data_IF_104393554928
#
_entry.id   IF_104393554928
#
_cell.length_a   1.000
_cell.length_b   1.000
_cell.length_c   1.000
_cell.angle_alpha   90.00
_cell.angle_beta   90.00
_cell.angle_gamma   90.00
#
_symmetry.space_group_name_H-M   'P 1'
#
loop_
_entity.id
_entity.type
_entity.pdbx_description
1 polymer ?
#
# COMPACT_ATOMS: atom_id res chain seq x y z
N UNK A 1 -7.51 -7.60 19.96
CA UNK A 1 -6.13 -7.46 19.13
C UNK A 1 -5.91 -8.82 18.48
N UNK A 2 -6.66 -10.01 18.75
CA UNK A 2 -6.39 -11.81 17.77
C UNK A 2 -7.07 -11.21 16.97
N UNK A 3 -8.35 -10.62 16.38
CA UNK A 3 -8.62 -10.14 15.32
C UNK A 3 -8.13 -9.11 14.21
N UNK A 4 -7.43 -8.37 14.81
CA UNK A 4 -6.77 -7.09 14.36
C UNK A 4 -5.84 -7.83 13.24
N UNK A 5 -4.54 -8.43 14.19
CA UNK A 5 -3.80 -9.38 13.69
C UNK A 5 -4.22 -10.28 12.69
N UNK A 6 -4.92 -11.08 12.88
CA UNK A 6 -5.91 -12.24 11.79
C UNK A 6 -5.75 -11.43 10.82
N UNK A 7 -6.99 -10.34 10.72
CA UNK A 7 -7.42 -9.67 9.23
C UNK A 7 -6.09 -9.29 8.97
N UNK A 8 -5.31 -8.69 9.63
CA UNK A 8 -3.93 -8.07 8.87
C UNK A 8 -3.16 -9.14 8.30
N UNK A 9 -2.80 -10.15 8.50
CA UNK A 9 -2.31 -11.48 8.13
C UNK A 9 -3.23 -12.03 6.86
N UNK A 10 -4.22 -12.16 6.89
CA UNK A 10 -5.03 -11.95 5.90
C UNK A 10 -5.28 -11.52 4.42
N UNK A 11 -4.86 -9.80 4.80
CA UNK A 11 -4.56 -9.25 3.89
C UNK A 11 -3.37 -9.02 3.39
N UNK A 12 -2.33 -9.35 4.16
CA UNK A 12 -0.94 -9.65 3.84
C UNK A 12 -0.61 -10.79 2.78
N UNK A 13 -1.12 -11.57 3.24
CA UNK A 13 -1.12 -12.86 2.47
C UNK A 13 -2.04 -12.60 1.35
N UNK A 14 -2.97 -12.07 0.90
CA UNK A 14 -3.59 -11.95 -0.15
C UNK A 14 -2.77 -11.41 -1.13
N UNK A 15 -2.00 -9.83 -0.51
CA UNK A 15 -0.99 -9.22 -1.41
C UNK A 15 -0.20 -9.91 -1.84
N UNK A 16 0.55 -11.25 -1.15
CA UNK A 16 1.76 -11.87 -1.58
C UNK A 16 1.35 -12.55 -2.59
N UNK A 17 -0.24 -13.60 -2.79
CA UNK A 17 -0.47 -14.84 -3.25
C UNK A 17 -1.51 -13.74 -4.66
N UNK A 18 -1.76 -12.83 -5.11
CA UNK A 18 -2.36 -12.41 -5.80
C UNK A 18 -0.86 -11.83 -7.16
N UNK A 19 -1.55 -12.41 -8.12
CA UNK A 19 -0.23 -11.98 -9.23
C UNK A 19 -0.14 -10.38 -9.39
N UNK A 20 0.74 -10.40 -10.56
CA UNK A 20 0.84 -9.12 -10.83
C UNK A 20 -0.33 -8.74 -11.96
N UNK A 21 -1.31 -7.91 -11.71
CA UNK A 21 -2.65 -7.33 -12.20
C UNK A 21 -3.10 -6.17 -11.33
N UNK A 22 -4.03 -5.68 -11.86
CA UNK A 22 -5.12 -4.80 -11.42
C UNK A 22 -5.20 -5.03 -9.97
N UNK A 23 -5.79 -6.46 -9.53
CA UNK A 23 -6.27 -6.84 -8.28
C UNK A 23 -5.16 -6.70 -7.57
N UNK A 24 -3.98 -6.80 -7.84
CA UNK A 24 -2.46 -6.94 -7.00
C UNK A 24 -2.85 -5.14 -6.27
N UNK A 25 -2.88 -4.28 -7.14
CA UNK A 25 -2.66 -2.69 -6.43
C UNK A 25 -4.16 -2.98 -5.60
N UNK A 26 -5.19 -3.29 -5.62
CA UNK A 26 -6.26 -3.62 -4.70
C UNK A 26 -6.04 -4.14 -3.89
N UNK A 27 -5.42 -5.26 -3.86
CA UNK A 27 -5.03 -5.88 -2.34
C UNK A 27 -4.17 -4.87 -1.87
N UNK A 28 -3.11 -4.56 -2.14
CA UNK A 28 -2.58 -3.32 -1.10
C UNK A 28 -3.16 -2.01 -0.78
N UNK A 29 -4.44 -1.93 -1.41
CA UNK A 29 -6.03 -1.09 -0.94
C UNK A 29 -6.30 -1.70 0.43
N UNK A 30 -6.57 -2.75 0.35
CA UNK A 30 -6.81 -3.74 1.41
C UNK A 30 -6.44 -3.50 2.52
N UNK A 31 -5.07 -4.13 2.20
CA UNK A 31 -3.68 -3.87 3.69
C UNK A 31 -3.77 -2.67 4.16
N UNK A 32 -3.96 -1.16 3.17
CA UNK A 32 -3.35 -0.20 3.79
C UNK A 32 -4.42 0.39 4.44
N UNK A 33 -5.68 0.49 4.11
CA UNK A 33 -7.10 0.69 4.81
C UNK A 33 -7.39 -0.17 5.98
N UNK A 34 -7.00 -1.39 6.34
CA UNK A 34 -7.20 -2.15 7.41
C UNK A 34 -5.95 -1.67 8.27
N UNK A 35 -4.40 -1.21 8.25
CA UNK A 35 -3.62 -0.26 8.66
C UNK A 35 -4.33 0.83 9.33
N UNK A 36 -5.33 1.74 8.19
CA UNK A 36 -5.50 3.05 8.74
C UNK A 36 -6.48 2.80 9.37
N UNK A 37 -7.85 2.05 9.15
CA UNK A 37 -8.97 1.87 10.35
C UNK A 37 -8.47 1.86 11.66
N UNK A 38 -7.25 1.22 11.57
CA UNK A 38 -6.53 0.78 13.15
C UNK A 38 -5.46 1.13 14.20
N UNK A 39 -5.89 1.91 14.50
CA UNK A 39 -5.09 3.11 15.18
C UNK A 39 -3.64 2.48 15.98
N UNK A 40 -4.20 1.57 16.22
CA UNK A 40 -3.02 0.72 17.09
C UNK A 40 -1.68 0.41 16.09
N UNK A 41 -2.14 0.20 14.45
CA UNK A 41 -1.50 -0.35 13.76
C UNK A 41 -0.79 0.98 13.07
N UNK A 42 -1.17 2.07 12.61
CA UNK A 42 -0.73 3.42 12.20
C UNK A 42 0.43 3.89 12.97
N UNK A 43 -0.52 3.49 14.59
CA UNK A 43 0.57 4.39 15.48
C UNK A 43 2.48 3.53 15.35
N UNK A 44 2.17 2.34 15.75
CA UNK A 44 3.37 1.36 15.11
C UNK A 44 4.21 1.90 13.90
N UNK A 45 3.51 2.33 12.98
CA UNK A 45 4.30 2.86 11.94
C UNK A 45 4.75 4.50 11.97
N UNK A 46 4.43 5.18 13.05
CA UNK A 46 4.75 6.56 13.48
C UNK A 46 6.01 6.66 13.02
N UNK A 47 6.95 7.74 12.54
CA UNK A 47 8.06 8.44 12.59
C UNK A 47 8.38 8.39 13.45
N UNK A 48 7.77 8.91 14.84
CA UNK A 48 8.39 9.02 16.04
C UNK A 48 9.24 8.47 16.79
N UNK A 49 8.86 7.07 16.33
CA UNK A 49 9.91 5.93 17.06
C UNK A 49 11.57 6.08 15.95
N UNK A 50 12.50 5.95 17.19
CA UNK A 50 13.78 5.40 16.29
C UNK A 50 14.12 4.68 15.63
N UNK A 51 13.72 3.26 15.86
CA UNK A 51 13.63 1.89 14.57
C UNK A 51 13.38 2.51 13.31
N UNK A 52 11.84 3.51 13.45
CA UNK A 52 10.91 3.27 12.22
C UNK A 52 12.25 4.55 11.16
N UNK A 53 12.48 5.12 12.00
CA UNK A 53 13.12 6.30 10.96
C UNK A 53 14.12 5.76 10.61
N UNK A 54 15.27 5.04 11.39
CA UNK A 54 16.56 4.25 10.69
C UNK A 54 15.98 3.35 9.87
N UNK A 55 14.60 2.58 9.60
CA UNK A 55 14.36 1.57 9.37
C UNK A 55 13.35 2.13 7.99
N UNK A 56 13.28 3.42 7.85
CA UNK A 56 12.30 4.67 6.45
C UNK A 56 10.97 4.13 6.26
N UNK A 57 10.68 3.14 7.54
CA UNK A 57 9.19 2.82 7.62
C UNK A 57 8.34 3.99 6.89
N UNK A 58 8.27 4.87 7.71
CA UNK A 58 7.45 6.08 7.11
C UNK A 58 7.23 6.42 5.70
N UNK A 59 8.14 6.35 4.69
CA UNK A 59 8.49 6.85 3.39
C UNK A 59 8.00 5.46 2.68
N UNK A 60 8.59 4.30 3.04
CA UNK A 60 7.94 2.93 2.66
C UNK A 60 6.71 2.79 2.43
N UNK A 61 6.09 3.04 3.76
CA UNK A 61 4.63 3.10 4.01
C UNK A 61 3.68 4.38 3.06
N UNK A 62 4.66 5.42 3.20
CA UNK A 62 4.06 6.63 1.80
C UNK A 62 3.45 5.52 0.57
N UNK A 63 4.74 4.84 -0.32
CA UNK A 63 4.40 4.43 -1.35
C UNK A 63 3.31 3.57 -1.68
N UNK A 64 2.93 2.81 -0.48
CA UNK A 64 1.61 1.96 -0.60
C UNK A 64 0.22 3.05 -0.32
N UNK A 65 0.80 4.04 0.45
CA UNK A 65 -0.13 5.16 0.66
C UNK A 65 -1.02 5.82 -0.45
N UNK A 66 0.03 5.87 -1.75
CA UNK A 66 -0.01 6.37 -2.95
C UNK A 66 -1.37 5.45 -3.94
N UNK A 67 -0.96 4.41 -3.40
CA UNK A 67 -1.89 2.85 -4.28
C UNK A 67 -3.30 3.05 -3.47
N UNK A 68 -3.35 3.18 -2.31
CA UNK A 68 -4.58 3.50 -1.47
C UNK A 68 -5.31 4.81 -2.07
N UNK A 69 -4.64 6.06 -1.91
CA UNK A 69 -5.20 7.18 -2.34
C UNK A 69 -5.40 7.00 -3.89
N UNK A 70 -4.77 6.32 -4.74
CA UNK A 70 -4.91 6.53 -6.01
C UNK A 70 -6.42 5.97 -6.50
N UNK A 71 -6.82 4.61 -5.63
CA UNK A 71 -7.96 4.28 -5.61
C UNK A 71 -8.93 4.83 -5.50
N UNK A 72 -8.83 5.59 -3.80
CA UNK A 72 -9.72 6.11 -3.71
C UNK A 72 -10.32 7.76 -4.56
N UNK A 73 -9.17 8.07 -5.00
CA UNK A 73 -9.98 9.11 -6.17
C UNK A 73 -9.85 8.74 -7.26
N UNK A 74 -10.03 7.99 -7.92
CA UNK A 74 -10.41 7.28 -8.70
C UNK A 74 -11.95 6.79 -8.63
N UNK A 75 -12.43 7.39 -7.65
CA UNK A 75 -14.13 7.17 -7.37
C UNK A 75 -14.24 8.80 -7.57
N UNK A 76 -13.39 9.54 -7.11
CA UNK A 76 -14.00 10.80 -7.22
C UNK A 76 -14.49 11.85 -8.01
N UNK A 77 -15.23 12.75 -7.82
CA UNK A 77 -16.42 13.55 -8.75
C UNK A 77 -15.21 14.28 -10.03
N UNK A 78 -15.62 14.56 -11.03
CA UNK A 78 -14.89 15.31 -11.94
C UNK A 78 -15.09 16.26 -11.32
N UNK A 79 -13.93 17.53 -11.73
CA UNK A 79 -13.78 18.85 -10.93
C UNK A 79 -12.60 19.19 -9.60
N UNK A 80 -12.47 17.68 -8.84
CA UNK A 80 -11.67 18.33 -7.86
C UNK A 80 -10.53 18.35 -8.63
N UNK A 81 -9.49 19.19 -8.06
CA UNK A 81 -8.18 19.99 -7.99
C UNK A 81 -7.29 18.62 -7.13
N UNK A 82 -6.71 17.25 -7.79
CA UNK A 82 -6.34 16.46 -7.12
C UNK A 82 -4.49 17.06 -7.25
N UNK A 83 -4.40 17.63 -7.77
CA UNK A 83 -3.01 17.99 -7.94
C UNK A 83 -2.21 16.54 -8.75
N UNK A 84 -0.60 17.29 -9.35
CA UNK A 84 -0.02 16.71 -9.98
C UNK A 84 0.22 15.34 -9.65
N UNK A 85 0.72 14.89 -8.77
CA UNK A 85 1.18 13.46 -8.27
C UNK A 85 -0.22 12.80 -7.92
N UNK A 86 -1.30 12.80 -7.53
CA UNK A 86 -2.40 12.15 -7.29
C UNK A 86 -3.14 11.80 -8.59
N UNK A 87 -2.80 12.87 -9.56
CA UNK A 87 -3.66 12.43 -10.96
C UNK A 87 -2.52 11.59 -11.77
N UNK A 88 -1.51 11.83 -11.76
CA UNK A 88 -0.46 10.62 -12.53
C UNK A 88 -0.95 9.10 -11.73
N UNK A 89 -0.90 9.41 -10.54
CA UNK A 89 -1.09 8.10 -10.19
C UNK A 89 -2.45 7.26 -10.25
N UNK A 90 -3.72 7.84 -10.08
CA UNK A 90 -5.02 7.59 -10.90
C UNK A 90 -4.71 7.12 -12.54
N UNK A 91 -3.97 7.37 -13.12
CA UNK A 91 -3.55 7.43 -14.74
C UNK A 91 -3.08 6.56 -15.00
N UNK A 92 -2.15 6.14 -14.21
CA UNK A 92 -1.55 4.69 -13.93
C UNK A 92 -2.10 3.36 -13.89
N UNK A 93 -2.83 3.63 -12.74
CA UNK A 93 -3.92 2.59 -12.33
C UNK A 93 -4.95 2.67 -13.17
N UNK A 94 -5.68 3.33 -14.08
CA UNK A 94 -6.47 3.16 -15.24
C UNK A 94 -5.75 2.52 -16.10
N UNK A 95 -4.47 2.91 -16.43
CA UNK A 95 -4.07 1.83 -17.40
C UNK A 95 -3.95 0.35 -17.36
N UNK A 96 -3.29 0.46 -15.95
CA UNK A 96 -3.55 -0.76 -15.57
C UNK A 96 -4.32 -1.85 -15.61
N UNK A 97 -6.06 -1.36 -14.80
CA UNK A 97 -7.07 -1.59 -15.38
C UNK A 97 -7.48 -2.15 -16.55
N UNK A 98 -7.09 -0.88 -17.41
CA UNK A 98 -7.88 -0.93 -18.89
C UNK A 98 -7.16 -2.01 -19.57
N UNK A 99 -5.67 -3.33 -19.17
CA UNK A 99 -4.59 -4.01 -19.51
C UNK A 99 -3.81 -2.94 -20.58
N UNK A 100 -3.84 -1.68 -20.58
CA UNK A 100 -2.88 -0.59 -21.27
C UNK A 100 -1.97 0.12 -20.08
N UNK A 101 -0.90 -1.21 -20.08
CA UNK A 101 0.20 -0.87 -19.32
C UNK A 101 1.38 -1.58 -20.03
N UNK A 102 2.55 -0.51 -19.78
CA UNK A 102 3.87 -1.74 -20.09
C UNK A 102 4.91 -1.05 -19.25
N UNK A 103 6.08 -0.99 -19.33
CA UNK A 103 7.63 -0.56 -18.78
C UNK A 103 7.71 0.84 -18.40
N UNK A 104 6.61 1.39 -19.48
CA UNK A 104 6.32 3.11 -19.03
C UNK A 104 4.90 3.10 -18.05
N UNK A 105 4.51 2.45 -17.94
CA UNK A 105 4.00 2.28 -16.38
C UNK A 105 4.20 2.83 -15.02
N UNK A 106 4.96 3.56 -14.55
CA UNK A 106 5.46 4.03 -12.96
C UNK A 106 4.87 2.61 -12.57
N UNK A 107 3.81 2.63 -11.97
CA UNK A 107 3.63 1.52 -11.04
C UNK A 107 3.30 -0.17 -11.38
N UNK A 108 3.53 -0.02 -12.73
CA UNK A 108 3.64 -0.99 -13.66
C UNK A 108 4.79 -2.08 -13.02
N UNK A 109 5.93 -0.96 -13.31
CA UNK A 109 7.35 -1.18 -13.20
C UNK A 109 7.73 -1.48 -11.73
N UNK A 110 7.40 -0.75 -11.09
CA UNK A 110 6.67 -1.45 -9.60
C UNK A 110 6.48 -2.02 -8.87
N UNK A 111 5.90 -3.39 -9.37
CA UNK A 111 5.03 -3.62 -8.70
C UNK A 111 5.98 -4.98 -7.46
N UNK A 112 6.67 -5.15 -7.99
CA UNK A 112 7.41 -6.12 -7.23
C UNK A 112 8.38 -5.16 -5.67
N UNK A 113 8.52 -4.11 -6.22
CA UNK A 113 9.23 -2.93 -5.27
C UNK A 113 7.83 -3.18 -3.95
N UNK A 114 6.65 -2.85 -4.88
CA UNK A 114 5.29 -2.53 -3.67
C UNK A 114 5.34 -4.21 -3.23
N UNK A 115 5.66 -4.77 -3.55
CA UNK A 115 4.98 -6.60 -2.68
C UNK A 115 6.39 -6.47 -1.67
N UNK A 116 7.56 -6.07 -2.06
CA UNK A 116 8.48 -6.25 -1.21
C UNK A 116 8.01 -5.07 0.36
N UNK A 117 7.81 -3.73 -0.03
CA UNK A 117 7.47 -2.74 0.60
C UNK A 117 6.40 -3.51 1.41
N UNK A 118 5.47 -4.37 1.26
CA UNK A 118 4.31 -4.71 1.76
C UNK A 118 4.60 -5.69 2.83
N UNK A 119 5.74 -6.67 2.24
CA UNK A 119 6.26 -7.52 3.62
C UNK A 119 7.22 -6.60 4.80
N UNK A 120 8.14 -5.55 4.10
CA UNK A 120 8.51 -4.94 5.42
C UNK A 120 8.02 -4.39 6.33
N UNK A 121 6.65 -3.67 5.97
CA UNK A 121 5.24 -2.73 6.74
C UNK A 121 5.11 -4.23 7.46
N UNK A 122 4.26 -5.38 7.08
CA UNK A 122 3.74 -6.03 8.18
C UNK A 122 4.58 -6.67 8.84
N UNK A 123 5.88 -6.98 8.27
CA UNK A 123 7.12 -7.23 9.54
C UNK A 123 7.39 -6.74 10.00
N UNK A 124 7.37 -5.20 10.46
CA UNK A 124 6.95 -4.24 11.23
C UNK A 124 5.57 -4.09 12.48
N UNK A 125 5.04 -4.12 12.09
CA UNK A 125 3.25 -4.43 12.46
C UNK A 125 3.15 -6.32 13.12
N UNK A 126 4.07 -6.63 12.68
CA UNK A 126 3.78 -7.85 13.03
C UNK A 126 5.18 -8.43 13.84
N UNK A 127 6.38 -8.11 14.51
CA UNK A 127 7.27 -8.89 14.57
C UNK A 127 7.58 -10.09 14.97
N UNK A 128 8.41 -11.00 14.16
CA UNK A 128 8.76 -11.82 14.93
C UNK A 128 8.99 -12.14 16.28
N UNK A 129 8.52 -13.19 17.19
CA UNK A 129 8.70 -13.51 18.44
C UNK A 129 10.41 -13.58 18.47
N UNK A 130 11.03 -12.71 19.47
CA UNK A 130 12.24 -12.88 19.40
C UNK A 130 12.65 -14.12 20.20
N UNK A 131 13.45 -14.95 19.84
CA UNK A 131 13.64 -16.14 20.64
C UNK A 131 14.91 -15.80 21.52
#
# INVERSE_FOLDING_TARGET
>A
MEKVKSDLDEKFQRVLKTPASFDFFVAIHDFVEHIELNSSLSDTLSQRTKPNRELGIPNKYSHLKEIYQGLEDAGAKPGVDLGHVRYMVIQDLNKIRNKNFSDSNSFWKKRELFRKLTGEIYERLNPAPVL
#
